data_IF_438176899105
#
_entry.id   IF_438176899105
#
_cell.length_a   1.000
_cell.length_b   1.000
_cell.length_c   1.000
_cell.angle_alpha   90.00
_cell.angle_beta   90.00
_cell.angle_gamma   90.00
#
_symmetry.space_group_name_H-M   'P 1'
#
loop_
_entity.id
_entity.type
_entity.pdbx_description
1 polymer ?
#
# COMPACT_ATOMS: atom_id res chain seq x y z
N UNK A 1 -20.76 -1.51 8.15
CA UNK A 1 -20.42 -1.07 6.40
C UNK A 1 -21.01 -0.81 5.35
N UNK A 2 -21.81 -1.55 5.48
CA UNK A 2 -23.04 -1.44 3.72
C UNK A 2 -23.76 -0.70 4.33
N UNK A 3 -24.29 -0.24 5.43
CA UNK A 3 -24.61 1.73 5.86
C UNK A 3 -23.78 2.88 4.98
N UNK A 4 -22.44 2.68 5.11
CA UNK A 4 -22.04 3.58 4.47
C UNK A 4 -21.53 3.85 2.95
N UNK A 5 -21.61 2.57 2.33
CA UNK A 5 -21.23 2.63 0.87
C UNK A 5 -22.23 3.34 -0.11
N UNK A 6 -23.79 3.42 0.58
CA UNK A 6 -25.05 4.20 -0.14
C UNK A 6 -24.98 5.48 0.26
N UNK A 7 -23.91 5.90 1.39
CA UNK A 7 -24.57 7.35 1.59
C UNK A 7 -23.41 8.51 0.75
N UNK A 8 -22.37 7.65 -0.27
CA UNK A 8 -21.42 8.58 -0.61
C UNK A 8 -21.42 8.08 -2.22
N UNK A 9 -21.75 7.48 -2.68
CA UNK A 9 -22.13 6.73 -4.20
C UNK A 9 -21.30 6.13 -5.13
N UNK A 10 -20.16 5.22 -4.18
CA UNK A 10 -19.31 4.48 -4.62
C UNK A 10 -20.33 3.21 -5.05
N UNK A 11 -19.84 3.08 -6.48
CA UNK A 11 -20.57 1.50 -7.22
C UNK A 11 -19.30 0.58 -7.49
N UNK A 12 -17.87 0.53 -7.78
CA UNK A 12 -17.37 0.27 -8.17
C UNK A 12 -16.09 -0.23 -7.54
N UNK A 13 -15.85 0.24 -6.30
CA UNK A 13 -14.33 0.49 -5.70
C UNK A 13 -13.91 -1.09 -4.80
N UNK A 14 -12.70 -1.36 -5.12
CA UNK A 14 -12.47 -2.58 -3.98
C UNK A 14 -11.90 -2.30 -2.50
N UNK A 15 -12.60 -2.62 -1.50
CA UNK A 15 -11.80 -2.70 -0.06
C UNK A 15 -11.05 -3.22 0.09
N UNK A 16 -9.83 -2.51 0.83
CA UNK A 16 -8.65 -3.42 1.60
C UNK A 16 -9.20 -2.55 2.96
N UNK A 17 -9.68 -3.87 3.61
CA UNK A 17 -9.85 -3.94 5.43
C UNK A 17 -8.61 -3.09 6.37
N UNK A 18 -8.66 -2.98 7.22
CA UNK A 18 -7.87 -2.22 8.08
C UNK A 18 -7.33 -3.60 8.68
N UNK A 19 -7.82 -4.76 9.09
CA UNK A 19 -7.53 -6.31 9.39
C UNK A 19 -6.61 -7.20 7.95
N UNK A 20 -6.59 -6.36 6.52
CA UNK A 20 -6.13 -7.30 5.49
C UNK A 20 -6.97 -8.85 5.49
N UNK A 21 -8.55 -8.57 4.53
CA UNK A 21 -8.46 -9.42 3.58
C UNK A 21 -9.96 -9.02 2.92
N UNK A 22 -10.29 -9.42 1.85
CA UNK A 22 -9.85 -10.54 1.03
C UNK A 22 -9.24 -9.47 -0.69
N UNK A 23 -7.87 -10.31 -0.66
CA UNK A 23 -6.93 -9.71 -2.14
C UNK A 23 -6.30 -8.81 -1.73
N UNK A 24 -5.57 -8.38 -0.63
CA UNK A 24 -4.40 -7.65 -1.34
C UNK A 24 -3.39 -8.09 -0.23
N UNK A 25 -2.21 -7.53 -0.74
CA UNK A 25 -0.52 -8.11 -0.37
C UNK A 25 -0.20 -7.55 1.38
N UNK A 26 0.16 -8.56 2.15
CA UNK A 26 0.39 -8.62 3.87
C UNK A 26 1.85 -8.78 3.78
N UNK A 27 2.92 -7.93 4.01
CA UNK A 27 3.89 -8.29 4.27
C UNK A 27 4.75 -8.29 5.36
N UNK A 28 5.67 -9.40 6.19
CA UNK A 28 5.74 -9.72 6.72
C UNK A 28 5.94 -8.04 8.24
N UNK A 29 5.54 -8.37 9.31
CA UNK A 29 5.67 -7.22 10.78
C UNK A 29 6.57 -7.50 11.21
N UNK A 30 7.46 -8.45 10.92
CA UNK A 30 9.29 -8.71 11.42
C UNK A 30 10.21 -8.52 10.55
N UNK A 31 11.08 -7.25 10.86
CA UNK A 31 11.92 -6.59 9.76
C UNK A 31 13.04 -7.99 9.20
N UNK A 32 13.15 -9.11 9.81
CA UNK A 32 13.95 -10.61 9.16
C UNK A 32 13.13 -11.59 8.75
N UNK A 33 11.85 -11.47 8.38
CA UNK A 33 11.11 -12.17 7.47
C UNK A 33 10.81 -11.53 6.22
N UNK A 34 11.03 -10.03 6.20
CA UNK A 34 10.52 -9.61 5.27
C UNK A 34 11.16 -9.75 3.88
N UNK A 35 11.75 -10.53 3.43
CA UNK A 35 12.56 -10.87 2.50
C UNK A 35 11.90 -11.97 1.90
N UNK A 36 10.93 -12.87 3.06
CA UNK A 36 10.02 -14.04 2.46
C UNK A 36 9.14 -13.38 2.14
N UNK A 37 9.08 -11.84 2.17
CA UNK A 37 7.45 -11.50 1.22
C UNK A 37 7.81 -10.81 0.25
N UNK A 38 9.03 -10.36 0.19
CA UNK A 38 9.53 -10.01 -0.96
C UNK A 38 9.78 -11.24 -1.88
N UNK A 39 9.98 -12.66 -1.51
CA UNK A 39 10.58 -13.43 -2.19
C UNK A 39 8.85 -14.07 -2.86
N UNK A 40 8.01 -13.93 -2.14
CA UNK A 40 6.19 -14.10 -2.18
C UNK A 40 6.28 -13.43 -3.18
N UNK A 41 6.15 -11.58 -3.09
CA UNK A 41 5.68 -10.76 -4.50
C UNK A 41 6.30 -11.56 -5.51
N UNK A 42 7.37 -11.69 -5.72
CA UNK A 42 8.00 -12.48 -6.98
C UNK A 42 7.70 -13.44 -7.15
N UNK A 43 7.28 -14.51 -6.45
CA UNK A 43 6.68 -15.49 -7.05
C UNK A 43 5.13 -15.25 -7.59
N UNK A 44 4.33 -14.30 -6.95
CA UNK A 44 3.73 -13.98 -7.66
C UNK A 44 3.41 -13.12 -8.97
N UNK A 45 4.25 -12.78 -9.71
CA UNK A 45 4.74 -12.35 -10.85
C UNK A 45 4.09 -13.52 -12.20
N UNK A 46 3.40 -12.37 -13.25
CA UNK A 46 2.71 -13.52 -13.71
C UNK A 46 3.59 -13.27 -15.20
N UNK A 47 2.97 -13.98 -16.34
CA UNK A 47 3.85 -13.22 -17.60
C UNK A 47 3.97 -12.08 -17.81
N UNK A 48 4.86 -11.38 -18.02
CA UNK A 48 5.53 -9.91 -18.46
C UNK A 48 4.28 -9.00 -19.35
N UNK A 49 3.89 -9.89 -20.19
CA UNK A 49 2.46 -8.90 -21.04
C UNK A 49 1.09 -8.62 -20.30
N UNK A 50 0.71 -9.91 -18.77
CA UNK A 50 -0.70 -9.73 -18.32
C UNK A 50 -0.51 -8.48 -17.68
N UNK A 51 -1.26 -7.71 -17.62
CA UNK A 51 -2.03 -6.64 -16.40
C UNK A 51 -1.81 -6.38 -15.37
N UNK A 52 -1.35 -6.61 -13.97
CA UNK A 52 -1.29 -7.02 -13.04
C UNK A 52 -1.07 -6.10 -11.89
N UNK A 53 -1.66 -5.73 -10.79
CA UNK A 53 -1.63 -4.75 -9.68
C UNK A 53 -1.68 -5.54 -8.49
N UNK A 54 -0.71 -5.15 -7.52
CA UNK A 54 -0.71 -5.67 -6.16
C UNK A 54 -0.95 -4.57 -5.07
N UNK A 55 -1.90 -4.68 -4.15
CA UNK A 55 -2.03 -3.54 -3.43
C UNK A 55 -2.12 -3.90 -1.53
N UNK A 56 -1.61 -3.37 -0.60
CA UNK A 56 -2.36 -3.69 0.33
C UNK A 56 -0.98 -2.88 1.55
N UNK A 57 -0.85 -3.82 2.77
CA UNK A 57 0.08 -3.49 3.49
C UNK A 57 1.74 -4.13 3.12
N UNK A 58 2.40 -3.42 2.73
CA UNK A 58 3.86 -3.76 2.77
C UNK A 58 4.90 -3.55 3.96
N UNK A 59 4.05 -3.02 4.93
CA UNK A 59 4.95 -3.26 6.17
C UNK A 59 6.58 -2.07 5.74
N UNK A 60 6.42 -1.79 4.79
CA UNK A 60 7.99 -1.00 4.88
C UNK A 60 7.64 0.45 3.88
N UNK A 61 8.62 1.19 4.06
CA UNK A 61 8.65 2.59 3.24
C UNK A 61 9.59 2.48 2.24
N UNK A 62 9.85 2.97 1.07
CA UNK A 62 10.41 3.30 0.17
C UNK A 62 11.09 4.25 0.06
N UNK A 63 10.87 5.22 0.99
CA UNK A 63 12.16 6.29 0.93
C UNK A 63 11.79 7.10 2.44
N UNK A 64 12.57 7.62 2.98
CA UNK A 64 12.60 8.26 4.50
C UNK A 64 11.67 9.32 4.47
N UNK A 65 11.31 10.26 3.48
CA UNK A 65 10.36 11.13 3.67
C UNK A 65 8.77 10.76 3.79
N UNK A 66 8.56 9.54 3.88
CA UNK A 66 7.51 8.53 3.99
C UNK A 66 7.04 7.82 5.17
N UNK A 67 8.20 8.62 6.05
CA UNK A 67 8.01 8.20 7.80
C UNK A 67 8.60 9.78 8.67
N UNK A 68 8.30 10.05 9.66
CA UNK A 68 7.53 11.28 10.44
C UNK A 68 7.78 10.56 12.01
N UNK A 69 8.69 11.25 12.45
CA UNK A 69 9.24 10.62 14.22
C UNK A 69 9.60 9.43 14.03
N UNK A 70 10.24 9.01 15.32
CA UNK A 70 10.88 7.71 16.11
C UNK A 70 12.65 7.55 15.47
N UNK A 71 12.93 6.63 15.14
CA UNK A 71 14.23 6.60 14.83
C UNK A 71 14.11 6.44 13.08
N UNK A 72 15.53 6.58 12.31
CA UNK A 72 15.76 7.09 10.83
C UNK A 72 15.38 5.50 10.04
N UNK A 73 14.87 5.39 9.45
CA UNK A 73 14.70 4.03 8.66
C UNK A 73 16.09 3.66 8.11
N UNK A 74 16.16 2.38 8.49
CA UNK A 74 17.81 1.49 7.55
C UNK A 74 17.54 1.37 6.43
N UNK A 75 18.37 2.62 5.39
CA UNK A 75 18.20 2.60 3.72
C UNK A 75 18.30 1.22 2.94
N UNK A 76 19.08 0.30 3.94
CA UNK A 76 19.00 -1.73 3.12
C UNK A 76 17.94 -1.74 2.73
N UNK A 77 16.70 -1.37 4.28
CA UNK A 77 15.64 -2.05 3.94
C UNK A 77 14.82 -1.41 2.97
N UNK A 78 15.27 -0.11 2.70
CA UNK A 78 13.86 0.65 1.89
C UNK A 78 14.36 0.14 0.68
N UNK A 79 15.73 0.18 0.45
CA UNK A 79 16.97 -0.59 -0.86
C UNK A 79 16.37 -1.99 -1.26
N UNK A 80 15.64 -3.34 -0.41
CA UNK A 80 15.49 -4.12 -0.82
C UNK A 80 14.43 -4.06 -1.01
N UNK A 81 13.08 -3.09 -0.67
CA UNK A 81 11.93 -2.99 -1.47
C UNK A 81 11.60 -2.45 -2.23
N UNK A 82 12.71 -1.42 -2.86
CA UNK A 82 12.74 -1.05 -4.35
C UNK A 82 12.84 -2.14 -5.55
N UNK A 83 14.00 -3.01 -4.99
CA UNK A 83 14.37 -3.70 -5.51
C UNK A 83 13.57 -4.50 -5.72
N UNK A 84 13.08 -5.05 -4.76
CA UNK A 84 11.78 -6.63 -4.78
C UNK A 84 10.53 -5.91 -6.25
N UNK A 85 10.45 -4.64 -5.64
CA UNK A 85 9.14 -3.84 -6.69
C UNK A 85 10.01 -3.79 -8.19
N UNK A 86 11.41 -3.57 -8.51
CA UNK A 86 12.13 -3.45 -9.92
C UNK A 86 11.67 -4.38 -10.03
N UNK A 87 12.44 -5.65 -9.53
CA UNK A 87 12.44 -7.26 -9.99
C UNK A 87 10.62 -7.79 -10.80
N UNK A 88 9.70 -7.14 -9.94
CA UNK A 88 8.40 -7.50 -10.38
C UNK A 88 7.94 -6.51 -11.31
N UNK A 89 8.91 -5.94 -12.17
CA UNK A 89 8.66 -4.10 -12.94
C UNK A 89 7.06 -3.89 -12.34
N UNK A 90 6.80 -3.30 -10.96
CA UNK A 90 5.85 -2.93 -10.30
C UNK A 90 5.95 -1.39 -10.20
N UNK A 91 5.49 -0.37 -10.12
CA UNK A 91 5.36 0.90 -9.90
C UNK A 91 4.51 1.45 -9.43
N UNK A 92 4.54 2.27 -8.36
CA UNK A 92 3.63 2.73 -7.17
C UNK A 92 2.52 3.74 -8.22
N UNK A 93 1.34 2.94 -7.92
CA UNK A 93 0.72 3.82 -8.92
C UNK A 93 -0.05 5.31 -8.75
N UNK A 94 0.43 5.19 -7.27
CA UNK A 94 0.52 6.95 -6.53
C UNK A 94 -0.83 6.24 -6.08
N UNK A 95 -0.97 7.91 -5.32
CA UNK A 95 -2.72 8.26 -4.11
C UNK A 95 -2.90 9.70 -4.70
N UNK A 96 -4.42 9.57 -3.42
CA UNK A 96 -4.34 10.46 -3.26
C UNK A 96 -4.93 10.61 -1.45
N UNK A 97 -5.38 12.27 -0.73
CA UNK A 97 -5.39 11.69 0.34
C UNK A 97 -4.86 12.22 1.54
N UNK A 98 -4.25 11.53 2.31
CA UNK A 98 -3.06 11.38 3.32
C UNK A 98 -1.81 11.24 2.88
N UNK A 99 -0.91 11.97 3.08
CA UNK A 99 0.80 10.90 2.78
C UNK A 99 0.63 10.08 3.34
N UNK A 100 0.23 9.60 5.26
CA UNK A 100 0.98 8.67 5.56
C UNK A 100 -0.46 7.34 5.75
N UNK A 101 -0.04 6.11 5.54
CA UNK A 101 -1.13 5.46 6.11
C UNK A 101 -1.51 4.55 7.10
N UNK A 102 -0.58 4.52 7.84
CA UNK A 102 -0.16 4.42 9.87
C UNK A 102 0.34 5.16 10.01
N UNK A 103 -0.18 5.29 11.57
CA UNK A 103 -0.24 6.04 12.86
C UNK A 103 0.11 5.60 14.29
N UNK A 104 1.06 5.55 14.64
CA UNK A 104 0.90 4.95 15.97
C UNK A 104 1.14 6.37 17.22
N UNK A 105 0.73 6.84 18.49
CA UNK A 105 1.45 7.32 19.31
C UNK A 105 0.21 8.87 19.46
N UNK A 106 0.11 8.86 20.44
CA UNK A 106 -1.21 10.21 20.80
C UNK A 106 -0.19 11.59 21.48
N UNK A 107 1.08 11.46 21.61
CA UNK A 107 2.01 12.74 22.58
C UNK A 107 2.49 12.98 20.73
N UNK A 108 2.92 14.39 20.67
CA UNK A 108 3.91 15.34 19.84
C UNK A 108 5.39 14.20 19.55
N UNK A 109 5.83 14.11 20.59
CA UNK A 109 7.33 13.54 20.85
C UNK A 109 7.12 11.70 20.67
N UNK A 110 5.67 11.32 20.91
CA UNK A 110 5.83 9.84 20.52
C UNK A 110 4.98 9.15 19.09
N UNK A 111 4.47 10.47 18.19
CA UNK A 111 3.77 10.41 17.22
C UNK A 111 4.80 9.66 16.09
N UNK A 112 4.33 8.29 15.51
CA UNK A 112 4.90 7.75 14.77
C UNK A 112 4.22 8.11 13.25
N UNK A 113 4.39 8.68 12.16
CA UNK A 113 3.64 8.08 11.14
C UNK A 113 4.45 7.78 9.35
N UNK A 114 4.13 6.36 9.68
CA UNK A 114 4.58 5.59 8.20
C UNK A 114 3.42 5.25 6.81
N UNK A 115 4.16 5.53 5.41
CA UNK A 115 3.07 5.03 4.48
C UNK A 115 3.78 3.22 4.31
N UNK A 116 2.84 2.83 4.56
CA UNK A 116 2.98 1.02 5.00
C UNK A 116 2.20 0.37 3.63
N UNK A 117 1.04 1.23 3.35
CA UNK A 117 -0.19 0.70 2.56
C UNK A 117 0.29 1.49 1.20
N UNK A 118 0.03 0.63 0.01
CA UNK A 118 -0.09 1.03 -0.96
C UNK A 118 -0.59 0.49 -2.32
N UNK A 119 -0.97 0.93 -3.34
CA UNK A 119 -1.17 -0.16 -4.31
C UNK A 119 0.07 -0.01 -5.83
N UNK A 120 0.79 -1.19 -6.16
CA UNK A 120 1.87 -1.04 -7.14
C UNK A 120 1.47 -1.84 -8.69
N UNK A 121 1.75 -1.31 -9.56
CA UNK A 121 1.84 -1.88 -10.77
C UNK A 121 2.19 -2.04 -11.75
N UNK A 122 1.88 -2.96 -13.11
CA UNK A 122 3.02 -3.02 -13.89
C UNK A 122 2.18 -2.00 -14.85
N UNK A 123 3.28 -1.77 -16.19
CA UNK A 123 2.96 -0.50 -16.96
C UNK A 123 1.65 -1.03 -17.74
N UNK A 124 1.49 -2.53 -18.10
CA UNK A 124 0.49 -2.79 -18.99
C UNK A 124 -0.76 -2.56 -18.18
N UNK A 125 -0.69 -3.00 -16.35
CA UNK A 125 -2.01 -2.51 -15.58
C UNK A 125 -2.31 -1.09 -15.52
N UNK A 126 -1.48 -0.06 -15.69
CA UNK A 126 -1.34 1.76 -15.84
C UNK A 126 -2.01 1.99 -17.07
N UNK A 127 -1.61 1.32 -18.36
CA UNK A 127 -2.13 1.49 -19.34
C UNK A 127 -3.68 1.40 -19.60
N UNK A 128 -4.07 0.27 -18.96
CA UNK A 128 -5.24 -0.42 -19.58
C UNK A 128 -6.29 0.59 -18.39
N UNK A 129 -5.76 1.36 -17.23
CA UNK A 129 -6.33 2.02 -16.47
C UNK A 129 -5.96 3.36 -15.96
N UNK A 130 -5.98 3.98 -16.71
CA UNK A 130 -5.41 5.69 -17.03
C UNK A 130 -5.70 6.55 -15.72
N UNK A 131 -7.42 6.50 -15.66
CA UNK A 131 -7.54 7.12 -14.68
C UNK A 131 -7.84 6.25 -13.29
N UNK A 132 -6.77 5.06 -12.97
CA UNK A 132 -6.93 4.87 -11.49
C UNK A 132 -6.57 5.76 -10.85
N UNK A 133 -7.28 5.70 -9.35
CA UNK A 133 -6.95 6.23 -8.11
C UNK A 133 -6.75 5.61 -7.34
N UNK A 134 -6.06 5.58 -6.21
CA UNK A 134 -6.35 5.11 -4.67
C UNK A 134 -6.08 6.23 -3.98
N UNK A 135 -7.25 6.01 -3.21
CA UNK A 135 -7.43 7.09 -2.29
C UNK A 135 -6.93 6.15 -0.54
N UNK A 136 -6.58 6.94 0.01
CA UNK A 136 -5.96 6.87 1.54
C UNK A 136 -7.49 7.72 2.51
N UNK A 137 -8.24 6.87 2.97
CA UNK A 137 -9.39 7.24 3.88
C UNK A 137 -8.97 6.85 5.45
N UNK A 138 -9.13 8.03 5.74
CA UNK A 138 -9.41 8.62 7.19
C UNK A 138 -10.04 7.71 8.04
N UNK A 139 -9.95 6.84 8.77
CA UNK A 139 -10.46 5.68 9.62
C UNK A 139 -10.32 6.22 11.05
N UNK A 140 -11.52 6.30 12.00
CA UNK A 140 -11.43 6.42 13.62
C UNK A 140 -11.03 5.84 14.35
N UNK A 141 -10.84 4.27 14.45
CA UNK A 141 -10.61 3.50 14.45
C UNK A 141 -9.65 2.20 14.58
N UNK A 142 -8.84 2.58 13.59
CA UNK A 142 -7.71 1.85 13.14
C UNK A 142 -6.09 2.93 12.84
N UNK A 143 -5.13 2.03 13.47
CA UNK A 143 -3.98 2.52 13.16
C UNK A 143 -3.60 2.70 12.04
N UNK A 144 -4.23 1.91 10.80
CA UNK A 144 -4.10 2.25 9.43
C UNK A 144 -5.40 2.84 8.83
N UNK A 145 -4.99 3.65 7.86
CA UNK A 145 -6.05 4.51 6.74
C UNK A 145 -5.85 3.45 5.54
N UNK A 146 -7.40 3.33 5.86
CA UNK A 146 -7.94 2.45 4.69
C UNK A 146 -7.41 2.80 3.11
N UNK A 147 -7.32 1.59 2.11
CA UNK A 147 -7.02 2.04 0.56
C UNK A 147 -8.10 1.94 0.01
N UNK A 148 -8.68 3.12 -0.59
CA UNK A 148 -10.23 2.95 -1.98
C UNK A 148 -9.06 3.17 -3.40
N UNK A 149 -9.12 1.97 -3.81
CA UNK A 149 -8.90 1.46 -5.31
C UNK A 149 -10.54 1.87 -6.25
N UNK A 150 -10.19 3.06 -6.99
CA UNK A 150 -11.00 2.99 -7.98
C UNK A 150 -10.41 3.10 -9.23
N UNK A 151 -11.09 2.39 -10.28
CA UNK A 151 -10.32 2.10 -11.44
C UNK A 151 -11.44 2.17 -12.85
N UNK A 152 -12.16 3.14 -12.38
CA UNK A 152 -13.25 3.82 -13.57
C UNK A 152 -12.91 3.61 -15.26
N UNK A 153 -13.92 2.01 -14.96
CA UNK A 153 -14.34 1.31 -16.30
C UNK A 153 -15.49 0.93 -16.10
#
# INVERSE_FOLDING_TARGET
MERVRRRYGFINGIDVDPEGSKGGFYGSLYAQDREESWNLLKSLRRNEEQPWIVYGDFNEIMYEFEKKGGLPREERRMEAFRNALEDCRLIDVGYSGNWFTWERGNLPETNIRERLDRGVANVNWMSMFLEANIQHLVHSTSDHYPLLISTNK
#
